data_IF_376194389059
#
_entry.id   IF_376194389059
#
_cell.length_a   1.000
_cell.length_b   1.000
_cell.length_c   1.000
_cell.angle_alpha   90.00
_cell.angle_beta   90.00
_cell.angle_gamma   90.00
#
_symmetry.space_group_name_H-M   'P 1'
#
loop_
_entity.id
_entity.type
_entity.pdbx_description
1 polymer ?
#
# COMPACT_ATOMS: atom_id res chain seq x y z
N UNK A 1 -10.38 -5.48 -3.32
CA UNK A 1 -9.54 -5.05 -2.48
C UNK A 1 -10.23 -4.81 -1.53
N UNK A 2 -9.62 -4.68 0.02
CA UNK A 2 -10.10 -5.13 1.38
C UNK A 2 -10.99 -3.89 1.53
N UNK A 3 -10.73 -2.88 1.14
CA UNK A 3 -12.07 -1.49 1.35
C UNK A 3 -13.16 -1.84 0.73
N UNK A 4 -13.28 -2.15 -0.57
CA UNK A 4 -14.77 -2.88 -0.84
C UNK A 4 -15.71 -3.72 -0.05
N UNK A 5 -14.74 -4.90 0.64
CA UNK A 5 -15.74 -5.54 2.21
C UNK A 5 -16.02 -4.80 3.11
N UNK A 6 -15.15 -4.01 3.71
CA UNK A 6 -15.15 -3.44 4.45
C UNK A 6 -16.69 -2.55 4.16
N UNK A 7 -16.76 -1.79 3.49
CA UNK A 7 -17.83 -0.96 2.85
C UNK A 7 -19.19 -2.00 2.67
N UNK A 8 -19.03 -3.12 1.89
CA UNK A 8 -20.27 -3.74 1.67
C UNK A 8 -20.61 -4.41 3.32
N UNK A 9 -19.83 -4.68 4.12
CA UNK A 9 -20.05 -5.05 5.78
C UNK A 9 -20.27 -3.59 6.29
N UNK A 10 -20.25 -2.39 6.02
CA UNK A 10 -20.68 -1.41 6.83
C UNK A 10 -19.70 -1.79 8.24
N UNK A 11 -18.34 -2.08 8.10
CA UNK A 11 -17.31 -2.15 8.87
C UNK A 11 -16.73 -0.72 9.19
N UNK A 12 -16.54 -0.10 10.00
CA UNK A 12 -15.99 1.10 10.58
C UNK A 12 -14.64 0.99 10.92
N UNK A 13 -13.77 1.68 10.09
CA UNK A 13 -12.26 1.54 10.33
C UNK A 13 -11.84 3.06 9.98
N UNK A 14 -10.65 3.30 11.20
CA UNK A 14 -9.83 4.52 10.87
C UNK A 14 -8.35 3.53 10.27
N UNK A 15 -7.79 4.61 9.45
CA UNK A 15 -6.11 4.37 8.81
C UNK A 15 -5.37 5.51 9.46
N UNK A 16 -4.07 5.13 9.91
CA UNK A 16 -3.18 6.36 10.27
C UNK A 16 -1.80 5.54 8.90
N UNK A 17 -1.08 6.44 8.33
CA UNK A 17 -0.03 6.50 7.61
C UNK A 17 1.07 6.13 8.75
N UNK A 18 1.43 5.01 9.11
CA UNK A 18 2.72 4.29 9.64
C UNK A 18 4.28 4.78 9.18
N UNK A 19 4.08 4.17 7.62
CA UNK A 19 5.18 4.80 7.31
C UNK A 19 4.92 4.83 6.21
N UNK A 20 5.65 5.64 5.15
CA UNK A 20 5.83 6.11 3.98
C UNK A 20 7.45 6.01 3.19
N UNK A 21 7.44 5.88 1.95
CA UNK A 21 8.67 5.99 1.14
C UNK A 21 9.14 5.69 -0.21
N UNK A 22 10.30 4.76 -0.36
CA UNK A 22 10.78 4.81 -1.87
C UNK A 22 11.62 3.77 -1.61
N UNK A 23 12.08 2.58 -2.45
CA UNK A 23 13.05 1.73 -2.16
C UNK A 23 13.17 0.73 -3.51
N UNK A 24 14.46 0.08 -4.31
CA UNK A 24 14.32 -0.69 -5.31
C UNK A 24 13.46 -1.96 -4.85
N UNK A 25 13.09 -2.12 -6.21
CA UNK A 25 11.81 -3.60 -6.02
C UNK A 25 12.87 -5.07 -5.73
N UNK A 26 13.85 -4.81 -6.01
CA UNK A 26 14.89 -6.37 -5.72
C UNK A 26 13.51 -7.54 -6.04
N UNK A 27 13.59 -8.35 -5.31
CA UNK A 27 13.12 -9.69 -4.76
C UNK A 27 11.40 -9.37 -5.18
N UNK A 28 10.78 -7.88 -5.13
CA UNK A 28 9.45 -8.20 -5.27
C UNK A 28 9.11 -7.41 -6.89
N UNK A 29 10.21 -7.41 -7.91
CA UNK A 29 10.03 -6.91 -9.31
C UNK A 29 9.36 -7.90 -10.41
N UNK A 30 9.49 -9.01 -9.58
CA UNK A 30 8.54 -9.76 -10.53
C UNK A 30 6.71 -10.02 -10.59
N UNK A 31 6.73 -9.60 -9.26
CA UNK A 31 4.93 -8.88 -8.98
C UNK A 31 4.48 -7.92 -9.58
N UNK A 32 5.32 -7.27 -9.98
CA UNK A 32 5.05 -5.93 -10.85
C UNK A 32 5.27 -5.56 -12.55
N UNK A 33 6.56 -6.90 -12.68
CA UNK A 33 6.79 -6.90 -13.82
C UNK A 33 8.01 -5.72 -13.91
N UNK A 34 8.64 -5.12 -13.50
CA UNK A 34 9.32 -4.49 -13.24
C UNK A 34 11.09 -4.68 -13.33
N UNK A 35 11.88 -3.79 -14.09
CA UNK A 35 13.52 -3.94 -13.49
C UNK A 35 13.34 -4.40 -11.60
N UNK A 36 14.52 -4.86 -11.26
CA UNK A 36 14.89 -4.78 -10.02
C UNK A 36 15.12 -3.51 -9.12
N UNK A 37 15.83 -2.77 -9.77
CA UNK A 37 16.45 -1.57 -9.83
C UNK A 37 15.53 -0.41 -9.73
N UNK A 38 14.32 -0.62 -10.47
CA UNK A 38 13.38 0.49 -10.57
C UNK A 38 12.65 0.28 -9.29
N UNK A 39 11.82 1.90 -9.04
CA UNK A 39 11.78 1.70 -7.94
C UNK A 39 10.20 1.94 -7.56
N UNK A 40 10.02 0.98 -6.25
CA UNK A 40 8.60 1.36 -5.99
C UNK A 40 8.28 2.15 -4.72
N UNK A 41 7.64 2.80 -4.64
CA UNK A 41 6.69 3.68 -3.93
C UNK A 41 6.22 2.74 -2.99
N UNK A 42 6.14 3.14 -1.61
CA UNK A 42 5.06 2.17 -0.63
C UNK A 42 4.99 3.03 0.41
N UNK A 43 3.84 2.58 1.33
CA UNK A 43 3.02 3.42 1.81
C UNK A 43 2.56 2.08 3.38
N UNK A 44 2.64 2.39 4.79
CA UNK A 44 2.18 1.46 6.01
C UNK A 44 0.88 2.31 6.05
N UNK A 45 0.06 1.17 6.31
CA UNK A 45 -1.03 2.11 7.05
C UNK A 45 -1.38 0.50 8.91
N UNK A 46 -1.83 1.34 9.78
CA UNK A 46 -2.44 1.22 10.94
C UNK A 46 -3.49 1.07 10.59
N UNK A 47 -4.31 -0.10 10.96
CA UNK A 47 -5.84 -0.02 10.87
C UNK A 47 -6.75 -0.23 12.27
N UNK A 48 -7.46 0.63 12.58
CA UNK A 48 -7.94 0.64 13.83
C UNK A 48 -9.15 0.15 13.49
N UNK A 49 -9.75 -0.95 14.11
CA UNK A 49 -11.40 -0.23 14.98
C UNK A 49 -11.86 -0.42 16.23
N UNK A 50 -12.51 0.49 17.00
CA UNK A 50 -13.00 0.58 17.79
C UNK A 50 -11.83 0.37 18.76
N UNK A 51 -11.12 1.73 18.66
CA UNK A 51 -9.49 2.04 19.08
C UNK A 51 -8.66 0.86 19.23
N UNK A 52 -8.65 -0.20 18.72
CA UNK A 52 -7.73 -1.11 19.05
C UNK A 52 -7.53 -1.84 17.27
N UNK A 53 -6.03 -1.40 17.31
CA UNK A 53 -5.36 -2.02 15.86
C UNK A 53 -5.82 -3.38 15.59
N UNK A 54 -6.31 -3.75 14.63
CA UNK A 54 -6.46 -5.10 14.16
C UNK A 54 -5.81 -5.42 12.69
N UNK A 55 -4.92 -4.45 12.15
CA UNK A 55 -4.41 -5.09 10.95
C UNK A 55 -3.15 -3.60 10.75
N UNK A 56 -2.05 -4.31 9.77
CA UNK A 56 -1.25 -3.72 9.62
C UNK A 56 -1.23 -4.22 8.10
N UNK A 57 -1.29 -2.58 6.90
CA UNK A 57 -1.22 -3.21 5.61
C UNK A 57 -0.30 -2.29 4.87
N UNK A 58 0.57 -2.54 3.86
CA UNK A 58 1.81 -2.14 3.59
C UNK A 58 1.39 -1.98 1.92
N UNK A 59 0.85 -1.22 1.40
CA UNK A 59 0.86 -0.97 -0.44
C UNK A 59 2.59 -0.58 -1.20
N UNK A 60 2.21 -0.88 -1.97
CA UNK A 60 3.68 -0.87 -3.22
C UNK A 60 3.14 -0.60 -4.11
N UNK A 61 3.50 0.23 -4.97
CA UNK A 61 3.63 0.87 -6.24
C UNK A 61 4.54 1.07 -7.34
N UNK A 62 5.03 1.07 -8.62
CA UNK A 62 5.76 1.50 -8.79
C UNK A 62 5.59 2.60 -9.61
N UNK A 63 7.17 3.26 -8.98
CA UNK A 63 7.04 4.73 -9.21
C UNK A 63 6.62 5.65 -10.42
N UNK A 64 6.57 4.48 -12.01
CA UNK A 64 6.83 4.95 -13.13
C UNK A 64 5.34 4.97 -13.51
N UNK A 65 4.57 4.80 -12.74
CA UNK A 65 2.72 5.08 -12.68
C UNK A 65 2.55 6.26 -12.47
N UNK A 66 3.22 7.03 -11.60
CA UNK A 66 3.26 8.47 -11.39
C UNK A 66 4.24 9.27 -12.23
N UNK A 67 4.69 8.70 -13.02
CA UNK A 67 5.85 9.63 -14.07
C UNK A 67 5.34 10.08 -14.99
N UNK A 68 4.36 9.59 -15.53
CA UNK A 68 3.22 9.93 -17.00
C UNK A 68 2.52 11.09 -16.55
N UNK A 69 2.55 12.21 -16.79
CA UNK A 69 1.84 13.72 -16.79
C UNK A 69 2.34 14.09 -17.76
N UNK A 70 1.60 13.52 -19.26
CA UNK A 70 1.71 14.62 -20.29
C UNK A 70 -0.18 14.99 -20.20
#
# INVERSE_FOLDING_TARGET
PIGKIWREQRFETFKEIVDTGKKPANELADYFQIEPEANLLFRTYCVFSNRQSVMMISEYFPESYFLNRL
#
